data_IF_835411780073
#
_entry.id   IF_835411780073
#
_cell.length_a   1.000
_cell.length_b   1.000
_cell.length_c   1.000
_cell.angle_alpha   90.00
_cell.angle_beta   90.00
_cell.angle_gamma   90.00
#
_symmetry.space_group_name_H-M   'P 1'
#
loop_
_entity.id
_entity.type
_entity.pdbx_description
1 polymer ?
#
# COMPACT_ATOMS: atom_id res chain seq x y z
N UNK A 1 18.42 -3.06 -6.22
CA UNK A 1 17.26 -2.67 -5.62
C UNK A 1 17.64 -1.34 -4.59
N UNK A 2 17.26 -0.56 -4.37
CA UNK A 2 16.94 -0.11 -3.00
C UNK A 2 16.72 -0.89 -1.79
N UNK A 3 17.33 -0.50 -0.74
CA UNK A 3 16.60 -1.29 0.97
C UNK A 3 14.90 -1.00 1.18
N UNK A 4 14.40 -1.94 1.49
CA UNK A 4 13.35 -1.85 2.21
C UNK A 4 13.67 -0.25 3.17
N UNK A 5 13.79 -0.78 3.71
CA UNK A 5 14.36 1.12 4.91
C UNK A 5 14.60 2.30 3.33
N UNK A 6 15.23 2.37 2.92
CA UNK A 6 14.57 3.38 1.90
C UNK A 6 13.54 3.44 1.49
N UNK A 7 12.79 2.11 1.28
CA UNK A 7 11.29 2.53 0.16
C UNK A 7 10.88 3.07 1.07
N UNK A 8 10.51 2.58 2.82
CA UNK A 8 9.66 2.99 3.87
C UNK A 8 10.08 4.51 3.89
N UNK A 9 10.99 4.96 4.15
CA UNK A 9 11.72 6.64 4.38
C UNK A 9 11.69 7.11 3.26
N UNK A 10 11.87 6.88 2.33
CA UNK A 10 10.98 7.91 0.55
C UNK A 10 9.81 7.86 1.02
N UNK A 11 8.86 6.97 1.02
CA UNK A 11 7.19 7.10 1.10
C UNK A 11 6.93 7.90 2.25
N UNK A 12 7.73 7.92 3.25
CA UNK A 12 6.93 8.79 4.89
C UNK A 12 7.45 10.17 4.30
N UNK A 13 8.40 10.47 3.68
CA UNK A 13 9.04 11.72 3.60
C UNK A 13 8.24 12.54 2.51
N UNK A 14 7.81 11.48 1.31
CA UNK A 14 6.75 11.89 0.13
C UNK A 14 5.48 11.95 0.88
N UNK A 15 4.92 11.05 1.33
CA UNK A 15 3.48 11.40 1.86
C UNK A 15 3.23 12.77 3.30
N UNK A 16 4.51 13.10 3.85
CA UNK A 16 4.63 13.81 4.76
C UNK A 16 4.48 15.69 3.78
N UNK A 17 5.51 15.32 3.07
CA UNK A 17 5.58 16.32 2.39
C UNK A 17 4.16 16.90 1.66
N UNK A 18 3.99 15.61 0.76
CA UNK A 18 2.17 15.92 0.59
C UNK A 18 1.51 16.71 1.58
N UNK A 19 1.22 15.86 2.51
CA UNK A 19 0.17 16.14 3.75
C UNK A 19 0.81 18.21 4.12
N UNK A 20 1.52 18.29 4.83
CA UNK A 20 2.40 19.56 4.86
C UNK A 20 1.98 20.73 3.37
N UNK A 21 2.52 20.35 2.19
CA UNK A 21 1.73 21.00 1.26
C UNK A 21 0.20 20.92 0.51
N UNK A 22 -0.60 20.12 1.32
CA UNK A 22 -2.07 20.25 1.24
C UNK A 22 -3.07 21.55 1.23
N UNK A 23 -2.72 21.97 2.29
CA UNK A 23 -3.05 23.63 2.91
C UNK A 23 -2.70 24.51 1.59
N UNK A 24 -1.69 24.15 1.09
CA UNK A 24 -1.42 25.34 0.07
C UNK A 24 -1.44 24.84 -1.65
N UNK A 25 -2.34 23.53 -1.55
CA UNK A 25 -2.40 23.52 -3.04
C UNK A 25 -3.76 23.52 -3.50
N UNK A 26 -4.17 24.05 -4.71
CA UNK A 26 -5.67 24.64 -4.89
C UNK A 26 -6.57 23.74 -5.34
N UNK A 27 -6.32 22.22 -4.87
CA UNK A 27 -6.60 21.02 -5.22
C UNK A 27 -6.73 20.33 -3.70
N UNK A 28 -8.25 19.60 -3.51
CA UNK A 28 -8.50 19.01 -2.40
C UNK A 28 -7.57 17.33 -1.84
N UNK A 29 -6.94 17.35 -1.25
CA UNK A 29 -6.16 16.51 -0.71
C UNK A 29 -6.64 15.70 0.28
N UNK A 30 -7.72 14.89 0.25
CA UNK A 30 -8.73 14.19 1.56
C UNK A 30 -7.60 13.19 2.20
N UNK A 31 -8.00 13.37 3.62
CA UNK A 31 -7.03 12.82 4.52
C UNK A 31 -7.54 11.40 4.76
N UNK A 32 -7.90 10.88 3.77
CA UNK A 32 -8.23 9.24 3.60
C UNK A 32 -7.00 8.73 2.53
N UNK A 33 -6.26 9.89 1.52
CA UNK A 33 -5.65 9.20 0.64
C UNK A 33 -4.23 9.45 1.67
N UNK A 34 -3.99 10.56 2.24
CA UNK A 34 -3.04 10.47 3.11
C UNK A 34 -2.28 9.08 4.09
N UNK A 35 -4.16 8.78 4.65
CA UNK A 35 -4.09 7.69 5.43
C UNK A 35 -3.48 6.42 4.81
N UNK A 36 -3.81 6.23 3.20
CA UNK A 36 -3.90 5.00 2.20
C UNK A 36 -2.33 5.10 1.98
N UNK A 37 -1.86 6.21 1.64
CA UNK A 37 -0.60 6.13 1.38
C UNK A 37 0.39 5.60 2.91
N UNK A 38 0.14 6.33 3.89
CA UNK A 38 0.75 5.84 4.93
C UNK A 38 0.69 3.63 5.35
N UNK A 39 -0.35 3.77 5.12
CA UNK A 39 -1.10 2.12 5.37
C UNK A 39 0.14 1.13 4.04
N UNK A 40 -0.12 1.68 2.71
CA UNK A 40 0.73 1.12 1.65
C UNK A 40 2.11 1.33 1.52
N UNK A 41 2.61 2.30 2.22
CA UNK A 41 4.05 2.27 2.78
C UNK A 41 4.32 1.04 3.85
N UNK A 42 3.47 1.23 5.27
CA UNK A 42 4.17 0.48 5.95
C UNK A 42 3.67 -1.17 6.13
N UNK A 43 2.12 -1.48 5.67
CA UNK A 43 1.54 -2.89 5.66
C UNK A 43 1.29 -3.10 4.45
N UNK A 44 1.16 -2.58 3.20
CA UNK A 44 0.44 -3.25 2.10
C UNK A 44 1.66 -2.28 1.13
N UNK A 45 2.88 -2.85 1.51
CA UNK A 45 4.04 -2.03 0.12
C UNK A 45 4.38 -3.35 -1.18
N UNK A 46 4.73 -3.53 -1.70
CA UNK A 46 5.06 -4.09 -3.09
C UNK A 46 5.86 -5.77 -2.50
N UNK A 47 7.01 -5.35 -1.50
CA UNK A 47 7.61 -6.13 -0.67
C UNK A 47 7.35 -6.94 -0.05
N UNK A 48 5.21 -6.92 0.19
CA UNK A 48 4.77 -8.43 1.30
C UNK A 48 4.62 -9.35 0.45
N UNK A 49 5.32 -9.80 -0.43
CA UNK A 49 5.26 -10.80 -1.79
C UNK A 49 6.45 -11.41 -1.20
N UNK A 50 7.31 -10.50 0.19
CA UNK A 50 8.63 -11.48 1.31
C UNK A 50 8.41 -11.57 2.18
N UNK A 51 8.92 -11.88 2.97
CA UNK A 51 9.38 -11.77 4.54
C UNK A 51 9.60 -10.55 4.84
N UNK A 52 9.34 -9.59 4.44
CA UNK A 52 9.98 -8.15 4.44
C UNK A 52 9.24 -7.71 5.75
N UNK A 53 9.74 -6.47 6.36
CA UNK A 53 9.41 -5.41 6.97
C UNK A 53 8.04 -5.54 7.04
N UNK A 54 7.24 -5.12 5.93
CA UNK A 54 5.97 -5.01 5.91
C UNK A 54 4.80 -6.62 6.37
N UNK A 55 5.46 -7.10 5.78
CA UNK A 55 5.30 -8.73 6.18
C UNK A 55 4.99 -8.87 7.76
N UNK A 56 6.11 -8.54 8.65
CA UNK A 56 6.21 -8.23 10.22
C UNK A 56 5.62 -7.68 10.98
N UNK A 57 5.37 -6.37 10.12
CA UNK A 57 4.53 -5.05 10.84
C UNK A 57 2.99 -5.97 11.07
N UNK A 58 2.46 -6.43 10.30
CA UNK A 58 1.39 -7.50 10.52
C UNK A 58 1.40 -8.29 11.90
N UNK A 59 2.54 -8.39 12.94
CA UNK A 59 2.30 -9.22 14.15
C UNK A 59 1.92 -10.43 13.95
N UNK A 60 0.87 -11.00 14.73
CA UNK A 60 0.34 -12.63 14.46
C UNK A 60 -0.40 -12.29 13.09
N UNK A 61 -0.75 -11.42 12.94
CA UNK A 61 -1.86 -11.92 11.68
C UNK A 61 -0.89 -11.61 10.31
N UNK A 62 0.36 -11.54 10.53
CA UNK A 62 1.65 -11.87 8.94
C UNK A 62 0.83 -13.63 8.70
N UNK A 63 0.61 -14.25 9.53
CA UNK A 63 -0.26 -15.55 8.57
C UNK A 63 -0.92 -15.54 7.58
N UNK A 64 -2.05 -14.25 7.40
CA UNK A 64 -2.64 -14.51 6.23
C UNK A 64 -2.17 -14.31 5.21
N UNK A 65 -0.83 -13.64 5.76
CA UNK A 65 0.28 -13.30 4.09
C UNK A 65 1.02 -14.17 3.92
N UNK A 66 0.68 -15.84 4.46
CA UNK A 66 1.78 -16.58 4.23
C UNK A 66 1.68 -17.04 2.60
N UNK A 67 0.04 -17.34 2.42
CA UNK A 67 -0.07 -17.85 1.37
C UNK A 67 0.32 -16.70 -0.35
N UNK A 68 0.15 -15.21 -0.06
CA UNK A 68 0.50 -14.79 -0.46
C UNK A 68 2.19 -14.87 -0.83
N UNK A 69 3.09 -14.63 -0.04
CA UNK A 69 3.97 -15.11 0.30
C UNK A 69 4.81 -15.95 -0.54
N UNK A 70 4.02 -16.62 -0.52
CA UNK A 70 4.37 -18.34 -1.41
C UNK A 70 4.18 -17.87 -2.84
N UNK A 71 2.65 -17.53 -3.34
CA UNK A 71 2.26 -17.94 -4.62
C UNK A 71 3.05 -16.67 -5.55
N UNK A 72 2.83 -15.37 -4.87
CA UNK A 72 3.36 -14.21 -5.49
C UNK A 72 4.56 -13.93 -5.94
N UNK A 73 5.07 -13.51 -7.46
CA UNK A 73 6.34 -13.58 -7.84
C UNK A 73 6.80 -12.43 -7.78
N UNK A 74 8.52 -12.14 -7.06
CA UNK A 74 8.61 -11.26 -6.27
C UNK A 74 8.86 -10.42 -7.62
N UNK A 75 8.76 -8.97 -7.34
CA UNK A 75 8.40 -7.58 -8.76
C UNK A 75 7.82 -8.14 -9.77
N UNK A 76 7.09 -8.86 -10.25
CA UNK A 76 5.88 -9.35 -11.20
C UNK A 76 4.97 -7.81 -11.43
N UNK A 77 4.11 -8.30 -12.33
CA UNK A 77 3.30 -6.95 -12.55
C UNK A 77 1.96 -7.45 -11.07
N UNK A 78 1.76 -8.40 -10.93
CA UNK A 78 1.09 -8.71 -9.98
C UNK A 78 1.47 -7.98 -8.40
N UNK A 79 2.58 -7.81 -8.35
CA UNK A 79 2.83 -7.43 -6.70
C UNK A 79 3.51 -6.19 -7.00
N UNK A 80 3.87 -5.83 -8.32
CA UNK A 80 4.55 -4.20 -8.02
C UNK A 80 3.97 -3.56 -9.49
N UNK A 81 2.80 -4.17 -10.22
CA UNK A 81 2.01 -3.05 -10.88
C UNK A 81 1.29 -1.95 -10.46
N UNK A 82 1.38 -0.36 -10.17
CA UNK A 82 0.10 0.00 -9.24
C UNK A 82 -0.92 -0.06 -9.92
N UNK A 83 -2.03 0.35 -9.38
CA UNK A 83 -3.13 0.15 -9.38
C UNK A 83 -3.35 -1.51 -9.26
N UNK A 84 -2.74 -2.26 -10.05
CA UNK A 84 -3.08 -3.50 -10.39
C UNK A 84 -2.78 -4.53 -8.93
N UNK A 85 -1.86 -4.04 -8.24
CA UNK A 85 -0.67 -4.98 -7.21
C UNK A 85 -1.64 -4.41 -5.97
N UNK A 86 -2.06 -3.36 -5.95
CA UNK A 86 -2.94 -2.45 -4.42
C UNK A 86 -4.30 -3.49 -4.79
N UNK A 87 -4.98 -3.88 -5.93
CA UNK A 87 -6.18 -4.59 -6.37
C UNK A 87 -6.43 -5.60 -5.44
N UNK A 88 -5.09 -6.42 -5.78
CA UNK A 88 -4.92 -7.38 -5.93
C UNK A 88 -4.82 -8.00 -4.18
N UNK A 89 -3.48 -7.09 -3.48
CA UNK A 89 -3.86 -6.86 -1.93
C UNK A 89 -4.97 -6.71 -1.26
N UNK A 90 -5.77 -5.90 -1.49
CA UNK A 90 -6.84 -5.63 -1.35
C UNK A 90 -8.25 -6.46 -1.26
N UNK A 91 -7.91 -7.17 -2.40
CA UNK A 91 -9.01 -8.10 -2.72
C UNK A 91 -8.62 -9.38 -1.38
N UNK A 92 -7.21 -9.91 -1.37
CA UNK A 92 -6.99 -10.60 -0.72
C UNK A 92 -7.16 -10.49 0.34
N UNK A 93 -6.75 -9.39 1.38
CA UNK A 93 -7.17 -9.06 2.63
C UNK A 93 -8.55 -8.85 3.13
N UNK A 94 -9.51 -7.96 2.05
CA UNK A 94 -10.55 -8.04 2.32
C UNK A 94 -12.11 -8.92 1.82
N UNK A 95 -11.11 -10.01 1.33
CA UNK A 95 -12.01 -11.41 0.86
C UNK A 95 -12.47 -11.81 2.52
N UNK A 96 -11.89 -12.41 3.38
CA UNK A 96 -12.67 -12.98 4.88
C UNK A 96 -13.48 -11.37 5.21
N UNK A 97 -12.67 -10.41 5.18
CA UNK A 97 -13.19 -9.17 5.89
C UNK A 97 -14.81 -8.94 5.05
N UNK A 98 -15.14 -9.16 4.34
CA UNK A 98 -16.38 -9.11 3.29
C UNK A 98 -17.39 -9.80 3.78
N UNK A 99 -16.39 -11.50 4.07
CA UNK A 99 -17.57 -12.83 4.02
C UNK A 99 -17.72 -12.21 5.98
N UNK A 100 -16.99 -11.71 6.71
CA UNK A 100 -17.22 -11.86 8.35
C UNK A 100 -18.48 -10.57 8.51
N UNK A 101 -18.29 -9.04 8.01
CA UNK A 101 -18.48 -8.35 8.17
C UNK A 101 -20.61 -8.13 8.26
N UNK A 102 -21.29 -8.55 7.44
CA UNK A 102 -22.62 -8.91 7.86
C UNK A 102 -23.04 -9.37 8.78
N UNK A 103 -21.81 -10.07 9.61
CA UNK A 103 -22.40 -10.60 10.89
C UNK A 103 -21.96 -9.95 12.40
N UNK A 104 -21.52 -9.01 12.12
CA UNK A 104 -21.11 -7.70 13.23
C UNK A 104 -21.74 -6.30 12.98
N UNK A 105 -21.45 -6.07 14.36
CA UNK A 105 -22.58 -4.41 14.23
C UNK A 105 -22.22 -3.33 13.71
N UNK A 106 -20.71 -3.89 12.72
CA UNK A 106 -19.93 -2.53 12.08
C UNK A 106 -20.12 -2.44 10.49
N UNK A 107 -20.80 -3.34 9.99
CA UNK A 107 -21.35 -3.62 8.47
C UNK A 107 -21.95 -2.08 8.00
N UNK A 108 -22.68 -1.40 8.53
CA UNK A 108 -23.20 -0.08 8.09
C UNK A 108 -22.01 0.73 8.07
N UNK A 109 -21.41 1.36 9.18
CA UNK A 109 -20.36 2.38 9.19
C UNK A 109 -19.15 1.46 8.43
N UNK A 110 -18.54 0.91 8.20
CA UNK A 110 -17.35 0.22 6.84
C UNK A 110 -18.12 0.20 5.83
N UNK A 111 -19.26 0.33 5.45
CA UNK A 111 -19.74 0.34 4.10
C UNK A 111 -20.12 1.83 3.85
N UNK A 112 -20.67 2.98 4.62
CA UNK A 112 -20.45 4.04 4.51
C UNK A 112 -18.81 4.35 4.56
N UNK A 113 -18.12 4.51 5.28
CA UNK A 113 -16.91 4.62 5.49
C UNK A 113 -15.94 4.64 3.74
N UNK A 114 -16.35 2.99 3.21
CA UNK A 114 -15.96 2.65 2.01
C UNK A 114 -16.39 3.30 0.71
N UNK A 115 -17.93 3.99 0.54
CA UNK A 115 -18.53 4.70 0.00
C UNK A 115 -17.96 6.14 -0.07
N UNK A 116 -17.52 6.48 0.85
CA UNK A 116 -17.19 8.27 0.86
C UNK A 116 -15.49 8.13 0.96
N UNK A 117 -14.64 6.65 1.23
CA UNK A 117 -13.21 7.49 1.43
C UNK A 117 -12.76 6.20 0.40
N UNK A 118 -13.48 5.47 -0.20
CA UNK A 118 -12.51 4.64 -0.41
C UNK A 118 -11.37 4.52 -1.54
N UNK A 119 -12.02 5.56 -2.89
CA UNK A 119 -11.33 6.05 -3.64
C UNK A 119 -10.19 6.23 -3.11
N UNK A 120 -10.43 7.53 -2.40
CA UNK A 120 -9.09 8.08 -1.99
C UNK A 120 -7.97 7.52 -1.55
N UNK A 121 -8.81 6.76 -0.54
CA UNK A 121 -7.86 5.57 0.18
C UNK A 121 -7.11 4.75 -0.79
N UNK A 122 -7.58 3.93 -1.85
CA UNK A 122 -6.86 3.48 -2.28
C UNK A 122 -6.37 4.31 -3.60
N UNK A 123 -6.17 5.79 -3.74
CA UNK A 123 -5.35 6.51 -4.43
C UNK A 123 -4.00 6.50 -3.54
N UNK A 124 -4.25 6.58 -2.36
CA UNK A 124 -2.97 6.61 -1.31
C UNK A 124 -1.95 5.61 -1.69
N UNK A 125 -3.26 3.75 -1.56
CA UNK A 125 -2.32 2.78 -1.82
C UNK A 125 -1.36 2.77 -3.11
N UNK A 126 -2.13 3.39 -4.37
CA UNK A 126 -1.21 3.52 -5.45
C UNK A 126 -0.45 4.53 -5.38
N UNK A 127 -0.33 5.55 -5.16
CA UNK A 127 0.94 6.56 -4.94
C UNK A 127 1.95 5.58 -4.10
N UNK A 128 1.30 5.29 -3.21
CA UNK A 128 2.72 4.45 -1.73
C UNK A 128 3.43 3.54 -2.92
N UNK A 129 2.89 2.82 -3.82
CA UNK A 129 3.19 1.71 -4.57
C UNK A 129 3.88 2.19 -5.78
N UNK A 130 3.53 3.37 -6.43
CA UNK A 130 4.18 4.23 -7.78
C UNK A 130 5.72 4.47 -7.16
N UNK A 131 5.82 5.20 -5.62
CA UNK A 131 7.34 5.78 -5.74
C UNK A 131 7.84 4.79 -5.16
N UNK A 132 7.01 3.08 -4.51
CA UNK A 132 8.06 2.21 -4.37
C UNK A 132 8.52 1.49 -5.56
N UNK A 133 8.24 1.36 -6.83
CA UNK A 133 8.51 1.00 -7.86
C UNK A 133 9.22 1.77 -8.68
N UNK A 134 9.11 2.80 -8.77
CA UNK A 134 10.03 3.98 -9.27
C UNK A 134 11.32 3.66 -8.41
N UNK A 135 11.08 3.99 -7.56
CA UNK A 135 12.29 3.55 -6.28
C UNK A 135 13.64 2.42 -7.18
N UNK A 136 12.82 1.51 -7.33
CA UNK A 136 13.59 0.34 -7.87
C UNK A 136 14.10 0.22 -8.97
N UNK A 137 13.37 0.84 -10.24
CA UNK A 137 13.76 1.24 -11.21
C UNK A 137 14.91 2.19 -11.50
N UNK A 138 14.62 2.96 -10.85
CA UNK A 138 15.74 4.30 -10.91
C UNK A 138 17.02 3.69 -10.57
N UNK A 139 17.04 3.14 -8.98
CA UNK A 139 18.36 2.30 -8.20
C UNK A 139 18.67 1.33 -8.93
N UNK A 140 18.12 0.67 -9.63
CA UNK A 140 18.49 -0.50 -10.44
C UNK A 140 19.45 0.30 -11.81
N UNK A 141 18.83 0.78 -12.54
CA UNK A 141 19.14 1.70 -13.56
C UNK A 141 20.73 2.48 -13.21
N UNK A 142 20.55 3.37 -12.37
CA UNK A 142 21.62 4.00 -11.70
C UNK A 142 22.85 2.97 -11.70
N UNK A 143 22.63 1.84 -10.80
CA UNK A 143 23.48 0.68 -11.07
C UNK A 143 24.11 -0.12 -12.12
N UNK A 144 23.71 0.15 -13.19
CA UNK A 144 24.39 -0.22 -14.83
C UNK A 144 24.38 0.58 -15.41
N UNK A 145 24.67 2.18 -15.16
CA UNK A 145 24.66 3.02 -16.03
C UNK A 145 26.19 3.47 -15.52
N UNK A 146 26.47 3.15 -14.19
CA UNK A 146 27.84 3.76 -13.46
C UNK A 146 28.23 2.49 -12.63
#
# INVERSE_FOLDING_TARGET
MASGKTHTRTNLVATGALAVATPFLEIDVPFSLIIGAIIGTLWLSPDLDLKSDAYYRWGPLKLIWLPYVKLMPHRSLFSHLPGLSDVIRIAYIGFPLVLILPFTAYEEAIRSWADIHGMSFFLGLVFATTLHTTLDYTSTFFKKAF
#
